data_IF_237874778535
#
_entry.id   IF_237874778535
#
_cell.length_a   1.000
_cell.length_b   1.000
_cell.length_c   1.000
_cell.angle_alpha   90.00
_cell.angle_beta   90.00
_cell.angle_gamma   90.00
#
_symmetry.space_group_name_H-M   'P 1'
#
loop_
_entity.id
_entity.type
_entity.pdbx_description
1 polymer ?
2 water ?
#
# COMPACT_ATOMS: atom_id res chain seq x y z
N UNK A 6 -3.31 14.61 17.61
CA UNK A 6 -3.28 13.17 17.47
C UNK A 6 -3.90 12.51 18.69
N UNK A 7 -4.77 11.54 18.45
CA UNK A 7 -5.52 10.86 19.51
C UNK A 7 -5.06 9.41 19.59
N UNK A 8 -4.38 9.07 20.68
CA UNK A 8 -4.01 7.70 20.96
C UNK A 8 -5.26 6.90 21.30
N UNK A 9 -5.52 5.83 20.56
CA UNK A 9 -6.70 4.99 20.76
C UNK A 9 -6.23 3.64 21.28
N UNK A 10 -5.95 3.59 22.59
CA UNK A 10 -5.36 2.40 23.19
C UNK A 10 -6.28 1.18 23.16
N UNK A 11 -7.60 1.37 23.03
CA UNK A 11 -8.50 0.23 23.05
C UNK A 11 -8.41 -0.62 21.78
N UNK A 12 -7.79 -0.10 20.72
CA UNK A 12 -7.65 -0.86 19.49
C UNK A 12 -6.68 -2.02 19.62
N UNK A 13 -5.91 -2.09 20.72
CA UNK A 13 -5.03 -3.23 20.95
C UNK A 13 -5.79 -4.54 20.95
N UNK A 14 -7.08 -4.49 21.33
CA UNK A 14 -7.93 -5.68 21.34
C UNK A 14 -7.85 -6.45 20.02
N UNK A 15 -7.80 -5.74 18.90
CA UNK A 15 -7.83 -6.40 17.59
C UNK A 15 -6.46 -6.89 17.16
N UNK A 16 -5.38 -6.40 17.77
CA UNK A 16 -4.05 -6.94 17.54
C UNK A 16 -3.72 -8.09 18.48
N UNK A 17 -4.25 -8.08 19.70
CA UNK A 17 -4.05 -9.18 20.64
C UNK A 17 -4.92 -10.39 20.30
N UNK A 18 -5.99 -10.19 19.53
CA UNK A 18 -6.84 -11.31 19.12
C UNK A 18 -6.06 -12.31 18.28
N UNK A 19 -5.12 -11.83 17.47
CA UNK A 19 -4.30 -12.68 16.61
C UNK A 19 -2.86 -12.77 17.08
N UNK A 20 -2.53 -12.19 18.24
CA UNK A 20 -1.20 -12.24 18.84
C UNK A 20 -0.12 -11.70 17.89
N UNK A 21 -0.45 -10.59 17.22
CA UNK A 21 0.51 -9.89 16.37
C UNK A 21 0.77 -8.51 16.95
N UNK A 22 1.93 -7.97 16.62
CA UNK A 22 2.27 -6.59 16.93
C UNK A 22 1.88 -5.72 15.75
N UNK A 23 1.33 -4.55 16.04
CA UNK A 23 0.91 -3.75 14.90
C UNK A 23 0.57 -2.33 15.26
N UNK A 24 0.24 -1.56 14.23
CA UNK A 24 -0.16 -0.18 14.41
C UNK A 24 -1.19 0.19 13.36
N UNK A 25 -2.05 1.12 13.72
CA UNK A 25 -3.10 1.60 12.81
C UNK A 25 -3.16 3.12 12.91
N UNK A 27 -5.56 6.40 11.37
CA UNK A 27 -6.81 6.74 10.71
C UNK A 27 -6.98 8.25 10.76
N UNK A 28 -6.94 8.89 9.59
CA UNK A 28 -7.13 10.33 9.46
C UNK A 28 -8.48 10.57 8.79
N UNK A 29 -9.43 11.13 9.52
CA UNK A 29 -10.74 11.47 8.99
C UNK A 29 -10.66 12.89 8.45
N UNK A 30 -10.77 13.03 7.13
CA UNK A 30 -10.54 14.34 6.51
C UNK A 30 -11.64 15.33 6.86
N UNK A 31 -12.89 14.87 6.86
CA UNK A 31 -14.01 15.76 7.17
C UNK A 31 -13.95 16.23 8.62
N UNK A 32 -13.89 15.30 9.57
CA UNK A 32 -13.84 15.65 10.98
C UNK A 32 -12.49 16.27 11.36
N UNK A 33 -11.44 16.01 10.60
CA UNK A 33 -10.12 16.44 10.99
C UNK A 33 -9.49 15.61 12.09
N UNK A 34 -10.12 14.50 12.49
CA UNK A 34 -9.60 13.67 13.56
C UNK A 34 -8.46 12.79 13.07
N UNK A 35 -7.54 12.50 13.98
CA UNK A 35 -6.37 11.67 13.67
C UNK A 35 -6.19 10.70 14.85
N UNK A 36 -6.58 9.44 14.64
CA UNK A 36 -6.50 8.41 15.67
C UNK A 36 -5.43 7.41 15.31
N UNK A 37 -4.55 7.11 16.27
CA UNK A 37 -3.41 6.22 16.05
C UNK A 37 -3.36 5.22 17.20
N UNK A 38 -3.18 3.95 16.86
CA UNK A 38 -2.72 2.96 17.83
C UNK A 38 -1.25 2.64 17.57
N UNK A 39 -0.48 2.56 18.65
CA UNK A 39 0.95 2.24 18.61
C UNK A 39 1.71 3.32 17.83
N UNK A 40 1.83 4.49 18.45
CA UNK A 40 2.43 5.64 17.79
C UNK A 40 3.92 5.42 17.55
N UNK A 41 4.60 4.74 18.47
CA UNK A 41 6.04 4.55 18.30
C UNK A 41 6.34 3.73 17.05
N UNK A 42 5.53 2.70 16.79
CA UNK A 42 5.72 1.92 15.57
C UNK A 42 5.36 2.72 14.32
N UNK A 43 4.49 3.71 14.45
CA UNK A 43 4.14 4.52 13.28
C UNK A 43 5.34 5.26 12.71
N UNK A 44 6.35 5.53 13.54
CA UNK A 44 7.55 6.23 13.10
C UNK A 44 8.67 5.28 12.70
N UNK A 45 8.47 3.97 12.81
CA UNK A 45 9.50 2.99 12.50
C UNK A 45 9.46 2.63 11.02
N UNK A 46 10.64 2.37 10.45
CA UNK A 46 10.77 2.07 9.04
C UNK A 46 10.69 0.57 8.79
N UNK A 47 9.94 0.19 7.74
CA UNK A 47 9.83 -1.19 7.30
C UNK A 47 9.88 -1.22 5.78
N UNK A 48 10.18 -2.40 5.24
CA UNK A 48 10.15 -2.57 3.79
C UNK A 48 8.73 -2.42 3.29
N UNK A 49 8.52 -1.76 2.14
CA UNK A 49 7.15 -1.53 1.68
C UNK A 49 6.50 -2.75 1.04
N UNK A 50 7.27 -3.69 0.51
CA UNK A 50 6.70 -4.82 -0.21
C UNK A 50 5.77 -4.32 -1.31
N UNK A 51 4.64 -4.99 -1.52
CA UNK A 51 3.80 -4.69 -2.67
C UNK A 51 3.09 -3.35 -2.58
N UNK A 52 3.13 -2.66 -1.43
CA UNK A 52 2.59 -1.31 -1.41
C UNK A 52 3.43 -0.34 -2.25
N UNK A 53 4.60 -0.76 -2.72
CA UNK A 53 5.42 0.10 -3.56
C UNK A 53 4.84 0.16 -4.98
N UNK A 55 2.10 1.25 -5.78
CA UNK A 55 1.48 2.56 -5.92
C UNK A 55 2.47 3.52 -6.58
N UNK A 56 3.67 3.57 -6.00
CA UNK A 56 4.72 4.44 -6.52
C UNK A 56 5.23 3.97 -7.88
N UNK A 57 5.36 2.65 -8.05
CA UNK A 57 5.85 2.10 -9.30
C UNK A 57 4.88 2.36 -10.44
N UNK A 58 3.58 2.33 -10.15
CA UNK A 58 2.59 2.63 -11.17
C UNK A 58 2.64 4.09 -11.58
N UNK A 59 2.78 5.00 -10.61
CA UNK A 59 2.87 6.42 -10.92
C UNK A 59 4.05 6.72 -11.84
N UNK A 60 5.23 6.22 -11.48
CA UNK A 60 6.42 6.48 -12.30
C UNK A 60 6.30 5.81 -13.65
N UNK A 61 5.82 4.57 -13.68
CA UNK A 61 5.65 3.88 -14.96
C UNK A 61 4.72 4.64 -15.89
N UNK A 62 3.60 5.13 -15.36
CA UNK A 62 2.68 5.93 -16.16
C UNK A 62 3.28 7.28 -16.54
N UNK A 63 3.96 7.94 -15.60
CA UNK A 63 4.46 9.28 -15.87
C UNK A 63 5.55 9.27 -16.93
N UNK A 64 6.42 8.27 -16.91
CA UNK A 64 7.52 8.20 -17.87
C UNK A 64 7.10 7.61 -19.21
N UNK A 65 5.88 7.08 -19.31
CA UNK A 65 5.42 6.47 -20.55
C UNK A 65 5.69 4.99 -20.68
N UNK A 66 6.35 4.38 -19.69
CA UNK A 66 6.63 2.95 -19.76
C UNK A 66 5.34 2.14 -19.79
N UNK A 67 4.39 2.51 -18.94
CA UNK A 67 3.04 1.95 -18.97
C UNK A 67 2.15 2.95 -19.71
N UNK A 68 1.64 2.54 -20.88
CA UNK A 68 0.81 3.45 -21.67
C UNK A 68 -0.42 3.88 -20.91
N UNK A 69 -1.20 2.92 -20.43
CA UNK A 69 -2.39 3.20 -19.63
C UNK A 69 -2.66 2.00 -18.73
N UNK A 70 -3.82 2.00 -18.07
CA UNK A 70 -4.13 0.93 -17.12
C UNK A 70 -4.49 -0.39 -17.79
N UNK A 71 -4.59 -0.43 -19.12
CA UNK A 71 -4.83 -1.68 -19.84
C UNK A 71 -3.55 -2.26 -20.44
N UNK A 72 -2.42 -1.59 -20.26
CA UNK A 72 -1.15 -2.00 -20.87
C UNK A 72 -0.75 -3.40 -20.40
N UNK A 73 -0.51 -4.29 -21.38
CA UNK A 73 -0.23 -5.70 -21.12
C UNK A 73 1.27 -5.95 -21.17
N UNK A 74 1.79 -6.57 -20.13
CA UNK A 74 3.14 -7.15 -20.14
C UNK A 74 2.98 -8.67 -20.10
N UNK A 75 3.41 -9.39 -21.14
CA UNK A 75 3.12 -10.82 -21.20
C UNK A 75 3.89 -11.63 -20.16
N UNK A 76 3.31 -12.78 -19.84
CA UNK A 76 3.94 -13.73 -18.92
C UNK A 76 5.29 -14.17 -19.46
N UNK A 77 6.33 -14.05 -18.63
CA UNK A 77 7.70 -14.36 -19.05
C UNK A 77 7.98 -15.85 -19.15
N UNK A 78 6.96 -16.71 -19.02
CA UNK A 78 7.13 -18.14 -19.14
C UNK A 78 7.63 -18.85 -17.90
N UNK A 79 7.93 -18.11 -16.83
CA UNK A 79 8.44 -18.71 -15.59
C UNK A 79 7.25 -19.02 -14.70
N UNK A 80 6.95 -20.31 -14.51
CA UNK A 80 5.87 -20.73 -13.64
C UNK A 80 6.22 -20.43 -12.18
N UNK A 81 5.40 -19.61 -11.52
CA UNK A 81 5.64 -19.20 -10.16
C UNK A 81 4.53 -19.71 -9.24
N UNK A 82 4.76 -19.53 -7.93
CA UNK A 82 3.90 -20.14 -6.91
C UNK A 82 2.52 -19.53 -6.84
N UNK A 84 -0.71 -18.79 -9.05
CA UNK A 84 -1.31 -19.06 -10.38
C UNK A 84 -1.74 -17.80 -11.11
N UNK A 85 -2.31 -16.83 -10.40
CA UNK A 85 -2.77 -15.60 -11.03
C UNK A 85 -1.64 -14.79 -11.66
N UNK A 86 -0.37 -15.05 -11.28
CA UNK A 86 0.73 -14.34 -11.91
C UNK A 86 1.16 -14.93 -13.23
N UNK A 87 0.77 -16.16 -13.52
CA UNK A 87 1.26 -16.89 -14.69
C UNK A 87 0.42 -16.63 -15.92
N UNK A 88 0.07 -15.37 -16.18
CA UNK A 88 -0.73 -15.02 -17.34
C UNK A 88 -0.28 -13.66 -17.84
N UNK A 89 -0.62 -13.37 -19.10
CA UNK A 89 -0.45 -12.03 -19.61
C UNK A 89 -1.46 -11.11 -18.94
N UNK A 90 -0.98 -10.08 -18.27
CA UNK A 90 -1.81 -9.25 -17.41
C UNK A 90 -1.72 -7.79 -17.84
N UNK A 91 -2.86 -7.10 -17.79
CA UNK A 91 -2.85 -5.66 -17.88
C UNK A 91 -2.37 -5.07 -16.56
N UNK A 93 -3.82 -3.03 -14.63
CA UNK A 93 -4.89 -3.02 -13.64
C UNK A 93 -5.03 -4.39 -12.98
N UNK A 94 -5.01 -5.46 -13.78
CA UNK A 94 -5.09 -6.81 -13.23
C UNK A 94 -3.87 -7.10 -12.35
N UNK A 95 -2.68 -6.73 -12.82
CA UNK A 95 -1.45 -7.00 -12.08
C UNK A 95 -1.42 -6.24 -10.76
N UNK A 96 -1.85 -4.99 -10.76
CA UNK A 96 -1.91 -4.21 -9.53
C UNK A 96 -2.79 -4.88 -8.49
N UNK A 97 -3.96 -5.36 -8.91
CA UNK A 97 -4.96 -5.85 -7.97
C UNK A 97 -4.64 -7.26 -7.48
N UNK A 98 -4.02 -8.10 -8.31
CA UNK A 98 -3.53 -9.40 -7.85
C UNK A 98 -2.09 -9.31 -7.36
N UNK A 99 -1.49 -8.12 -7.36
CA UNK A 99 -0.16 -7.89 -6.78
C UNK A 99 0.89 -8.74 -7.50
N UNK A 100 0.86 -8.70 -8.83
CA UNK A 100 1.72 -9.52 -9.67
C UNK A 100 3.11 -8.89 -9.72
N UNK A 101 4.00 -9.36 -8.84
CA UNK A 101 5.36 -8.86 -8.77
C UNK A 101 6.07 -8.92 -10.12
N UNK A 102 5.97 -10.01 -10.91
CA UNK A 102 6.71 -10.04 -12.18
C UNK A 102 6.39 -8.89 -13.10
N UNK A 103 5.11 -8.50 -13.18
CA UNK A 103 4.73 -7.38 -14.03
C UNK A 103 5.52 -6.12 -13.66
N UNK A 104 5.55 -5.81 -12.37
CA UNK A 104 6.15 -4.56 -11.94
C UNK A 104 7.67 -4.64 -11.79
N UNK A 105 8.23 -5.84 -11.70
CA UNK A 105 9.68 -5.96 -11.87
C UNK A 105 10.10 -5.55 -13.27
N UNK A 106 9.34 -5.98 -14.28
CA UNK A 106 9.64 -5.56 -15.65
C UNK A 106 9.45 -4.06 -15.79
N UNK A 107 8.41 -3.51 -15.16
CA UNK A 107 8.18 -2.07 -15.20
C UNK A 107 9.40 -1.32 -14.65
N UNK A 108 9.92 -1.77 -13.51
CA UNK A 108 11.09 -1.13 -12.92
C UNK A 108 12.31 -1.24 -13.84
N UNK A 109 12.46 -2.38 -14.52
CA UNK A 109 13.60 -2.55 -15.43
C UNK A 109 13.54 -1.56 -16.58
N UNK A 110 12.34 -1.31 -17.13
CA UNK A 110 12.23 -0.39 -18.26
C UNK A 110 12.36 1.06 -17.80
N UNK A 111 11.97 1.36 -16.55
CA UNK A 111 12.19 2.70 -16.02
C UNK A 111 13.68 2.96 -15.88
N UNK A 112 14.45 1.93 -15.54
CA UNK A 112 15.90 1.95 -15.33
C UNK A 112 16.25 2.64 -14.00
N UNK A 113 17.38 2.26 -13.42
CA UNK A 113 17.69 2.69 -12.04
C UNK A 113 17.92 4.19 -11.91
N UNK A 114 18.69 4.87 -12.78
CA UNK A 114 18.86 6.32 -12.59
C UNK A 114 17.56 7.10 -12.59
N UNK A 115 16.62 6.77 -13.49
CA UNK A 115 15.33 7.46 -13.47
C UNK A 115 14.58 7.13 -12.18
N UNK A 117 15.77 6.32 -9.35
CA UNK A 117 16.40 7.02 -8.24
C UNK A 117 15.99 8.49 -8.22
N UNK A 118 15.86 9.09 -9.41
CA UNK A 118 15.49 10.50 -9.50
C UNK A 118 14.11 10.76 -8.91
N UNK A 119 13.16 9.86 -9.16
CA UNK A 119 11.82 10.04 -8.63
C UNK A 119 11.76 9.77 -7.14
N UNK A 120 12.63 8.91 -6.63
CA UNK A 120 12.70 8.67 -5.18
C UNK A 120 13.26 9.88 -4.45
N UNK A 121 14.30 10.51 -4.99
CA UNK A 121 14.86 11.70 -4.35
C UNK A 121 13.90 12.88 -4.45
N UNK A 122 13.19 12.99 -5.58
CA UNK A 122 12.26 14.11 -5.78
C UNK A 122 11.09 14.04 -4.81
N UNK A 123 10.46 12.87 -4.70
CA UNK A 123 9.35 12.69 -3.78
C UNK A 123 9.82 12.52 -2.34
N UNK A 124 11.09 12.17 -2.13
CA UNK A 124 11.64 11.83 -0.81
C UNK A 124 10.86 10.67 -0.19
N UNK A 125 10.93 9.53 -0.89
CA UNK A 125 10.14 8.35 -0.56
C UNK A 125 10.95 7.43 0.35
N UNK A 126 10.67 7.49 1.65
CA UNK A 126 11.35 6.60 2.59
C UNK A 126 12.82 6.95 2.71
N UNK A 127 13.67 5.92 2.83
CA UNK A 127 15.11 6.15 2.85
C UNK A 127 15.70 6.30 1.46
N UNK A 129 16.60 4.38 -0.90
CA UNK A 129 17.73 3.50 -1.20
C UNK A 129 17.32 2.41 -2.16
N UNK A 130 18.14 2.19 -3.18
CA UNK A 130 17.91 1.16 -4.19
C UNK A 130 19.06 0.16 -4.12
N UNK A 131 18.74 -1.12 -3.96
CA UNK A 131 19.73 -2.17 -4.08
C UNK A 131 19.83 -2.63 -5.53
N UNK A 132 18.93 -3.52 -5.94
CA UNK A 132 18.78 -3.93 -7.32
C UNK A 132 17.49 -3.33 -7.89
N UNK A 133 17.45 -3.17 -9.21
CA UNK A 133 16.34 -2.43 -9.84
C UNK A 133 15.02 -3.19 -9.72
N UNK A 134 15.05 -4.51 -9.65
CA UNK A 134 13.81 -5.29 -9.61
C UNK A 134 13.62 -6.02 -8.27
N UNK A 135 14.36 -5.64 -7.23
CA UNK A 135 14.14 -6.23 -5.91
C UNK A 135 14.10 -5.23 -4.77
N UNK A 136 14.41 -3.94 -4.99
CA UNK A 136 14.73 -3.06 -3.87
C UNK A 136 13.55 -2.77 -2.96
N UNK A 137 12.31 -2.99 -3.41
CA UNK A 137 11.16 -2.79 -2.55
C UNK A 137 10.78 -4.05 -1.77
N UNK A 138 11.50 -5.15 -1.99
CA UNK A 138 11.24 -6.43 -1.34
C UNK A 138 12.39 -6.95 -0.51
N UNK A 139 13.61 -6.44 -0.69
CA UNK A 139 14.79 -7.01 -0.07
C UNK A 139 15.26 -6.22 1.15
N UNK A 140 14.38 -5.41 1.74
CA UNK A 140 14.65 -4.61 2.93
C UNK A 140 15.69 -3.53 2.72
N UNK A 141 16.08 -3.25 1.46
CA UNK A 141 16.89 -2.07 1.21
C UNK A 141 16.06 -0.80 1.36
N UNK A 142 15.06 -0.63 0.50
CA UNK A 142 14.12 0.48 0.65
C UNK A 142 13.25 0.26 1.88
N UNK A 143 13.04 1.32 2.65
CA UNK A 143 12.21 1.26 3.84
C UNK A 143 11.41 2.55 3.96
N UNK A 144 10.24 2.45 4.59
CA UNK A 144 9.35 3.60 4.74
C UNK A 144 8.47 3.33 5.96
N UNK A 145 8.14 4.40 6.69
CA UNK A 145 7.35 4.20 7.90
C UNK A 145 5.86 4.29 7.59
N UNK A 146 5.02 3.70 8.45
CA UNK A 146 3.57 3.89 8.28
C UNK A 146 3.16 5.35 8.20
N UNK A 147 3.77 6.20 9.03
CA UNK A 147 3.49 7.64 8.97
C UNK A 147 3.83 8.21 7.60
N UNK A 148 4.94 7.75 7.02
CA UNK A 148 5.35 8.28 5.72
C UNK A 148 4.45 7.76 4.60
N UNK A 149 3.90 6.56 4.74
CA UNK A 149 2.97 6.07 3.74
C UNK A 149 1.59 6.72 3.87
N UNK A 150 1.18 7.09 5.07
CA UNK A 150 -0.07 7.82 5.23
C UNK A 150 0.00 9.17 4.52
N UNK A 151 1.09 9.91 4.74
CA UNK A 151 1.25 11.20 4.08
C UNK A 151 1.39 11.07 2.57
N UNK A 152 1.90 9.94 2.10
CA UNK A 152 2.07 9.74 0.67
C UNK A 152 0.72 9.55 -0.01
N UNK A 153 -0.13 8.68 0.54
CA UNK A 153 -1.42 8.42 -0.09
C UNK A 153 -2.38 9.60 0.11
N UNK A 154 -2.16 10.42 1.13
CA UNK A 154 -2.94 11.65 1.26
C UNK A 154 -2.60 12.62 0.13
N UNK A 155 -1.31 12.80 -0.14
CA UNK A 155 -0.90 13.66 -1.25
C UNK A 155 -1.36 13.12 -2.59
N UNK A 156 -1.39 11.79 -2.74
CA UNK A 156 -1.89 11.20 -3.97
C UNK A 156 -3.37 11.49 -4.18
N UNK A 157 -4.16 11.40 -3.11
CA UNK A 157 -5.59 11.60 -3.21
C UNK A 157 -5.92 13.04 -3.62
N UNK A 158 -5.14 14.01 -3.14
CA UNK A 158 -5.41 15.41 -3.42
C UNK A 158 -4.53 15.98 -4.53
N UNK A 159 -3.96 15.11 -5.37
CA UNK A 159 -3.17 15.53 -6.54
C UNK A 159 -1.97 16.38 -6.15
N UNK A 160 -1.39 16.13 -4.98
CA UNK A 160 -0.32 16.95 -4.45
C UNK A 160 1.08 16.39 -4.74
N UNK A 161 1.16 15.34 -5.53
CA UNK A 161 2.42 14.74 -5.93
C UNK A 161 2.89 15.35 -7.24
N UNK A 162 4.22 15.40 -7.46
CA UNK A 162 4.75 15.99 -8.70
C UNK A 162 4.56 15.12 -9.93
N UNK A 163 3.35 14.61 -10.13
CA UNK A 163 2.96 13.86 -11.31
C UNK A 163 1.83 14.59 -12.02
N UNK A 164 1.55 14.15 -13.24
CA UNK A 164 0.42 14.71 -13.98
C UNK A 164 -0.89 14.19 -13.40
N UNK A 165 -1.94 14.99 -13.55
CA UNK A 165 -3.22 14.65 -12.92
C UNK A 165 -3.82 13.39 -13.50
N UNK A 166 -3.57 13.10 -14.78
CA UNK A 166 -4.10 11.87 -15.36
C UNK A 166 -3.35 10.66 -14.82
N UNK A 167 -2.04 10.81 -14.58
CA UNK A 167 -1.27 9.74 -13.96
C UNK A 167 -1.87 9.36 -12.61
N UNK A 169 -4.83 10.16 -11.34
CA UNK A 169 -6.21 9.67 -11.45
C UNK A 169 -6.23 8.19 -11.81
N UNK A 170 -5.38 7.77 -12.75
CA UNK A 170 -5.34 6.37 -13.16
C UNK A 170 -4.99 5.46 -12.00
N UNK A 171 -4.08 5.89 -11.13
CA UNK A 171 -3.66 5.06 -10.01
C UNK A 171 -4.75 4.97 -8.95
N UNK A 172 -5.45 6.07 -8.70
CA UNK A 172 -6.56 6.03 -7.75
C UNK A 172 -7.64 5.07 -8.22
N UNK A 173 -7.88 5.01 -9.52
CA UNK A 173 -8.96 4.18 -10.05
C UNK A 173 -8.65 2.69 -9.90
N UNK A 174 -7.41 2.29 -10.13
CA UNK A 174 -7.08 0.87 -10.02
C UNK A 174 -7.10 0.41 -8.57
N UNK A 176 -9.44 1.02 -6.46
CA UNK A 176 -10.81 0.76 -6.02
C UNK A 176 -11.03 -0.74 -5.95
N UNK A 178 -13.51 -2.32 -3.54
CA UNK A 178 -14.79 -2.74 -2.98
C UNK A 178 -15.74 -1.56 -3.05
N UNK A 179 -16.90 -1.76 -3.70
CA UNK A 179 -17.87 -0.69 -3.92
C UNK A 179 -19.25 -1.18 -3.53
N UNK A 180 -19.83 -0.57 -2.51
CA UNK A 180 -21.20 -0.77 -2.09
C UNK A 180 -21.89 0.57 -2.00
N UNK A 181 -23.23 0.60 -1.98
CA UNK A 181 -23.93 1.88 -1.79
C UNK A 181 -23.54 2.61 -0.52
N UNK A 182 -23.02 1.91 0.49
CA UNK A 182 -22.69 2.55 1.76
C UNK A 182 -21.28 3.13 1.79
N UNK A 183 -20.35 2.59 0.99
CA UNK A 183 -18.96 3.00 1.07
C UNK A 183 -18.22 2.53 -0.18
N UNK A 184 -17.05 3.13 -0.41
CA UNK A 184 -16.13 2.67 -1.45
C UNK A 184 -14.75 2.52 -0.82
N UNK A 185 -14.14 1.35 -1.01
CA UNK A 185 -12.91 0.98 -0.32
C UNK A 185 -11.77 0.83 -1.33
N UNK A 186 -10.70 1.58 -1.11
CA UNK A 186 -9.52 1.57 -1.97
C UNK A 186 -8.27 1.30 -1.13
N UNK A 187 -7.41 0.42 -1.64
CA UNK A 187 -6.20 0.09 -0.88
C UNK A 187 -5.20 -0.65 -1.76
N UNK A 188 -3.99 -0.78 -1.24
CA UNK A 188 -2.99 -1.70 -1.77
C UNK A 188 -2.44 -2.50 -0.61
N UNK A 189 -2.37 -3.82 -0.77
CA UNK A 189 -1.83 -4.70 0.25
C UNK A 189 -0.34 -4.95 0.01
N UNK A 190 0.34 -5.35 1.07
CA UNK A 190 1.75 -5.69 1.00
C UNK A 190 2.11 -6.78 1.98
N UNK A 192 5.85 -8.74 3.14
CA UNK A 192 7.28 -8.90 2.97
C UNK A 192 7.92 -9.51 4.20
N UNK A 193 9.17 -9.92 4.04
CA UNK A 193 9.90 -10.62 5.09
C UNK A 193 11.14 -9.83 5.50
N UNK A 194 11.38 -9.80 6.81
CA UNK A 194 12.53 -9.10 7.40
C UNK A 194 13.13 -10.05 8.43
N UNK A 195 14.06 -10.88 7.99
CA UNK A 195 14.62 -11.91 8.83
C UNK A 195 13.58 -12.95 9.21
N UNK A 196 13.39 -13.15 10.51
CA UNK A 196 12.35 -14.08 10.97
C UNK A 196 10.95 -13.49 10.98
N UNK A 197 10.79 -12.21 10.65
CA UNK A 197 9.51 -11.53 10.76
C UNK A 197 8.83 -11.43 9.40
N UNK A 198 7.51 -11.58 9.40
CA UNK A 198 6.66 -11.32 8.25
C UNK A 198 5.91 -10.02 8.48
N UNK A 199 6.06 -9.06 7.57
CA UNK A 199 5.44 -7.74 7.69
C UNK A 199 4.23 -7.68 6.77
N UNK A 200 3.12 -7.18 7.29
CA UNK A 200 1.91 -6.99 6.52
C UNK A 200 1.50 -5.52 6.44
N UNK A 201 1.10 -5.09 5.25
CA UNK A 201 0.63 -3.73 5.00
C UNK A 201 -0.76 -3.75 4.41
N UNK A 202 -1.59 -2.78 4.78
CA UNK A 202 -2.74 -2.35 3.97
C UNK A 202 -2.79 -0.83 4.06
N UNK A 203 -2.71 -0.16 2.91
CA UNK A 203 -2.71 1.29 2.85
C UNK A 203 -3.73 1.77 1.83
N UNK A 204 -4.50 2.80 2.19
CA UNK A 204 -5.51 3.29 1.28
C UNK A 204 -6.47 4.26 1.95
N UNK A 205 -7.73 4.21 1.51
CA UNK A 205 -8.75 5.11 2.03
C UNK A 205 -10.13 4.48 1.82
N UNK A 206 -11.08 4.91 2.64
CA UNK A 206 -12.48 4.54 2.50
C UNK A 206 -13.29 5.81 2.35
N UNK A 207 -14.27 5.79 1.44
CA UNK A 207 -15.09 6.94 1.15
C UNK A 207 -16.55 6.61 1.43
N UNK A 208 -17.21 7.47 2.21
CA UNK A 208 -18.63 7.39 2.46
C UNK A 208 -19.23 8.76 2.22
N UNK A 209 -20.25 8.83 1.37
CA UNK A 209 -20.90 10.10 1.04
C UNK A 209 -19.89 11.13 0.55
N UNK A 210 -18.85 10.67 -0.14
CA UNK A 210 -17.84 11.57 -0.66
C UNK A 210 -16.83 12.10 0.35
N UNK A 211 -16.76 11.51 1.54
CA UNK A 211 -15.78 11.93 2.54
C UNK A 211 -14.71 10.86 2.66
N UNK A 212 -13.43 11.19 2.44
CA UNK A 212 -12.37 10.18 2.58
C UNK A 212 -11.77 10.14 3.97
N UNK A 213 -11.47 8.90 4.40
CA UNK A 213 -10.71 8.64 5.61
C UNK A 213 -9.50 7.79 5.20
N UNK A 214 -8.30 8.30 5.48
CA UNK A 214 -7.08 7.64 5.07
C UNK A 214 -6.57 6.74 6.20
N UNK A 215 -6.05 5.56 5.83
CA UNK A 215 -5.59 4.61 6.83
C UNK A 215 -4.34 3.89 6.36
N UNK A 216 -3.53 3.48 7.34
CA UNK A 216 -2.38 2.62 7.12
C UNK A 216 -2.40 1.57 8.22
N UNK A 217 -2.42 0.29 7.83
CA UNK A 217 -2.29 -0.83 8.75
C UNK A 217 -0.94 -1.50 8.55
N UNK A 218 -0.23 -1.75 9.65
CA UNK A 218 1.07 -2.40 9.59
C UNK A 218 1.21 -3.34 10.77
N UNK A 219 1.33 -4.63 10.50
CA UNK A 219 1.48 -5.65 11.54
C UNK A 219 2.68 -6.52 11.23
N UNK A 220 3.11 -7.26 12.25
CA UNK A 220 4.19 -8.23 12.09
C UNK A 220 3.93 -9.45 12.94
N UNK A 221 4.44 -10.59 12.49
CA UNK A 221 4.40 -11.83 13.24
C UNK A 221 5.67 -12.61 12.95
N UNK A 222 6.11 -13.40 13.93
CA UNK A 222 7.17 -14.37 13.70
C UNK A 222 6.62 -15.78 13.59
N UNK A 223 5.30 -15.95 13.71
CA UNK A 223 4.66 -17.22 13.49
C UNK A 223 4.59 -17.50 11.98
N UNK A 224 5.37 -18.49 11.54
CA UNK A 224 5.39 -18.84 10.12
C UNK A 224 4.03 -19.35 9.65
N UNK A 225 3.24 -19.93 10.56
CA UNK A 225 1.97 -20.55 10.19
C UNK A 225 0.84 -19.56 10.04
N UNK A 226 1.03 -18.32 10.46
CA UNK A 226 -0.05 -17.34 10.47
C UNK A 226 -0.44 -16.98 9.04
N UNK A 227 -1.74 -17.08 8.74
CA UNK A 227 -2.28 -16.70 7.44
C UNK A 227 -2.38 -15.18 7.40
N UNK A 229 -2.46 -13.06 4.99
CA UNK A 229 -3.42 -12.52 4.03
C UNK A 229 -4.80 -12.37 4.66
N UNK A 230 -5.29 -13.43 5.31
CA UNK A 230 -6.61 -13.36 5.95
C UNK A 230 -6.59 -12.51 7.21
N UNK A 231 -5.48 -12.52 7.94
CA UNK A 231 -5.42 -11.82 9.22
C UNK A 231 -5.44 -10.31 9.02
N UNK A 232 -4.62 -9.81 8.09
CA UNK A 232 -4.57 -8.37 7.85
C UNK A 232 -5.94 -7.81 7.49
N UNK A 234 -9.07 -9.19 8.19
CA UNK A 234 -9.99 -9.26 9.33
C UNK A 234 -9.71 -8.14 10.33
N UNK A 235 -8.42 -7.88 10.61
CA UNK A 235 -8.07 -6.80 11.53
C UNK A 235 -8.52 -5.46 10.97
N UNK A 236 -8.32 -5.25 9.66
CA UNK A 236 -8.74 -3.98 9.07
C UNK A 236 -10.24 -3.79 9.19
N UNK A 237 -11.01 -4.82 8.85
CA UNK A 237 -12.46 -4.69 8.93
C UNK A 237 -12.92 -4.47 10.37
N UNK A 238 -12.27 -5.12 11.34
CA UNK A 238 -12.67 -4.93 12.73
C UNK A 238 -12.34 -3.54 13.22
N UNK A 239 -11.20 -2.99 12.79
CA UNK A 239 -10.83 -1.62 13.17
C UNK A 239 -11.81 -0.61 12.58
N UNK A 240 -12.14 -0.77 11.30
CA UNK A 240 -13.05 0.18 10.67
C UNK A 240 -14.48 0.03 11.17
N UNK A 241 -14.89 -1.19 11.53
CA UNK A 241 -16.21 -1.38 12.15
C UNK A 241 -16.27 -0.67 13.50
N UNK A 242 -15.26 -0.89 14.35
CA UNK A 242 -15.19 -0.20 15.64
C UNK A 242 -15.17 1.31 15.47
N UNK A 243 -14.56 1.80 14.39
CA UNK A 243 -14.52 3.23 14.10
C UNK A 243 -15.82 3.75 13.51
N UNK A 244 -16.80 2.89 13.26
CA UNK A 244 -18.11 3.32 12.80
C UNK A 244 -18.29 3.38 11.31
N UNK A 245 -17.51 2.64 10.53
CA UNK A 245 -17.60 2.66 9.08
C UNK A 245 -18.47 1.52 8.57
N UNK A 246 -18.62 1.46 7.25
CA UNK A 246 -19.40 0.47 6.50
C UNK A 246 -20.90 0.63 6.67
N UNK A 247 -21.36 1.71 7.31
CA UNK A 247 -22.78 1.99 7.44
C UNK A 247 -23.24 3.17 6.58
N UNK A 248 -22.32 3.91 5.98
CA UNK A 248 -22.70 5.08 5.20
C UNK A 248 -22.98 6.32 6.01
N UNK A 250 -20.55 8.20 7.66
CA UNK A 250 -19.37 9.05 7.75
C UNK A 250 -19.34 10.09 6.63
#
# INVERSE_FOLDING_TARGET
>A
SNANNVENEKSWEKYFAEYKVEGCFXLFNNSQGTFKVYNLERSQQRFLPASTFXIFNSLVGLETGVIKDTSFVIPWDGVTRDXPEWNHDLSXQQAFRVSAVPYFQEVARRITKPVXQHWLDTVKFGNXKISKIDTFWLDNSLQISPDEELGFVKKLYFDQLPFHKVTXQNVRQVXLXEKKPEYELSYKTGXGFSGPKTIGWITGWIEENGHPSFFVLNIETENKSLDXRTVRXNILRNLLTDAGYFKGXK
#
